data_IF_138422185686
#
_entry.id   IF_138422185686
#
_cell.length_a   1.000
_cell.length_b   1.000
_cell.length_c   1.000
_cell.angle_alpha   90.00
_cell.angle_beta   90.00
_cell.angle_gamma   90.00
#
_symmetry.space_group_name_H-M   'P 1'
#
loop_
_entity.id
_entity.type
_entity.pdbx_description
1 polymer ?
#
# COMPACT_ATOMS: atom_id res chain seq x y z
N UNK A 1 -13.79 12.63 20.73
CA UNK A 1 -13.77 11.75 19.59
C UNK A 1 -12.74 10.85 19.52
N UNK A 2 -12.34 10.07 20.68
CA UNK A 2 -11.20 9.40 21.04
C UNK A 2 -10.48 7.99 19.74
N UNK A 3 -10.83 7.71 19.03
CA UNK A 3 -10.94 6.72 17.78
C UNK A 3 -10.28 6.93 16.92
N UNK A 4 -9.70 8.25 16.08
CA UNK A 4 -9.15 8.36 15.11
C UNK A 4 -7.63 7.77 15.31
N UNK A 5 -7.10 6.55 14.82
CA UNK A 5 -6.00 5.91 14.78
C UNK A 5 -4.88 7.11 13.72
N UNK A 6 -4.36 7.45 14.22
CA UNK A 6 -3.13 8.29 13.62
C UNK A 6 -2.00 7.71 13.32
N UNK A 7 -1.51 6.91 11.96
CA UNK A 7 -0.03 6.24 11.81
C UNK A 7 0.75 7.49 11.70
N UNK A 8 1.45 7.88 12.08
CA UNK A 8 2.75 8.66 11.78
C UNK A 8 4.40 7.93 11.48
N UNK A 9 4.78 7.84 10.17
CA UNK A 9 5.69 6.72 10.01
C UNK A 9 6.96 8.17 9.16
N UNK A 10 8.26 7.66 9.58
CA UNK A 10 9.51 7.87 9.11
C UNK A 10 10.67 6.60 8.55
N UNK A 11 10.49 6.69 7.22
CA UNK A 11 11.48 5.90 7.15
C UNK A 11 13.07 6.37 6.04
N UNK A 12 13.98 5.52 6.56
CA UNK A 12 15.09 6.15 5.84
C UNK A 12 16.05 4.78 5.22
N UNK A 13 15.79 4.65 3.91
CA UNK A 13 16.78 3.88 3.31
C UNK A 13 18.01 4.60 3.00
N UNK A 14 18.47 3.54 2.34
CA UNK A 14 20.19 3.75 1.92
C UNK A 14 20.15 5.02 0.73
N UNK A 15 18.96 4.83 -0.28
CA UNK A 15 18.69 6.08 -1.18
C UNK A 15 17.83 6.49 -0.69
N UNK A 16 16.32 6.17 -0.25
CA UNK A 16 15.28 7.11 0.20
C UNK A 16 14.72 7.66 1.27
N UNK A 17 14.52 8.66 1.63
CA UNK A 17 13.98 9.33 2.60
C UNK A 17 12.32 9.63 2.60
N UNK A 18 11.49 9.04 3.66
CA UNK A 18 10.12 8.97 3.42
C UNK A 18 9.14 9.49 5.16
N UNK A 19 8.61 10.39 4.57
CA UNK A 19 7.41 10.58 5.65
C UNK A 19 6.58 10.91 5.49
N UNK A 20 5.51 10.46 6.64
CA UNK A 20 4.18 10.04 6.47
C UNK A 20 3.23 10.25 7.68
N UNK A 21 1.81 10.05 6.59
CA UNK A 21 1.01 9.48 7.88
C UNK A 21 -0.33 8.98 7.34
N UNK A 22 -1.19 8.03 8.25
CA UNK A 22 -2.64 7.59 7.49
C UNK A 22 -3.43 7.58 9.06
N UNK A 23 -4.57 8.23 8.00
CA UNK A 23 -5.41 8.41 9.11
C UNK A 23 -7.04 7.87 8.60
N UNK A 24 -7.66 7.09 9.66
CA UNK A 24 -8.98 6.82 9.70
C UNK A 24 -9.78 7.26 9.49
N UNK A 25 -10.62 7.31 8.36
CA UNK A 25 -11.69 8.06 8.35
C UNK A 25 -12.63 7.24 8.72
N UNK A 26 -13.59 5.91 8.29
CA UNK A 26 -14.49 4.95 8.53
C UNK A 26 -14.29 3.74 8.71
N UNK A 27 -14.90 3.20 9.96
CA UNK A 27 -14.61 1.77 10.03
C UNK A 27 -15.72 0.76 9.91
N UNK A 28 -15.73 -0.41 9.09
CA UNK A 28 -16.90 -1.42 9.70
C UNK A 28 -16.72 -1.64 11.12
N UNK A 29 -16.00 -1.43 11.87
CA UNK A 29 -16.15 -1.90 13.32
C UNK A 29 -16.23 -1.07 13.92
N UNK A 30 -16.72 -0.09 13.87
CA UNK A 30 -17.55 1.17 14.36
C UNK A 30 -19.08 1.11 13.15
N UNK A 31 -19.42 0.17 12.43
CA UNK A 31 -20.69 0.04 12.00
C UNK A 31 -21.16 1.37 10.30
N UNK A 32 -19.38 1.46 10.44
CA UNK A 32 -19.93 2.20 9.05
C UNK A 32 -19.33 1.04 7.75
N UNK A 33 -20.51 1.13 6.75
CA UNK A 33 -20.53 0.60 5.69
C UNK A 33 -18.85 -0.08 4.83
N UNK A 34 -18.30 0.94 4.73
CA UNK A 34 -17.02 0.83 4.22
C UNK A 34 -15.63 1.27 5.35
N UNK A 35 -14.47 0.34 5.31
CA UNK A 35 -13.86 1.15 6.28
C UNK A 35 -12.44 1.75 5.10
N UNK A 36 -12.36 3.51 5.21
CA UNK A 36 -11.58 3.98 4.73
C UNK A 36 -10.42 4.94 5.62
N UNK A 37 -9.46 5.01 4.61
CA UNK A 37 -7.88 5.54 5.72
C UNK A 37 -7.56 6.30 4.29
N UNK A 38 -7.54 7.77 4.45
CA UNK A 38 -6.59 8.58 4.02
C UNK A 38 -4.98 8.40 3.84
N UNK A 39 -4.24 8.66 3.49
CA UNK A 39 -2.58 8.13 3.23
C UNK A 39 -1.98 9.36 2.92
N UNK A 40 -1.27 10.39 3.77
CA UNK A 40 -0.16 11.13 2.80
C UNK A 40 0.98 10.79 3.06
N UNK A 41 2.11 11.24 1.69
CA UNK A 41 3.50 10.82 2.62
C UNK A 41 4.39 11.56 1.56
N UNK A 42 5.15 12.29 1.83
CA UNK A 42 6.60 13.07 1.20
C UNK A 42 7.56 11.96 1.43
N UNK A 43 8.01 11.94 -0.03
CA UNK A 43 9.48 10.93 -0.68
C UNK A 43 10.63 11.70 -1.26
N UNK A 44 11.96 11.92 -0.65
CA UNK A 44 12.89 12.06 -1.58
C UNK A 44 14.07 10.90 -1.49
N UNK A 45 14.11 11.32 -3.69
CA UNK A 45 15.14 10.26 -3.56
C UNK A 45 16.59 10.31 -2.74
N UNK A 46 17.59 9.80 -2.17
CA UNK A 46 19.05 10.45 -1.57
C UNK A 46 19.81 10.02 -2.34
N UNK A 47 20.21 10.69 -3.35
CA UNK A 47 21.72 10.61 -4.48
C UNK A 47 21.70 10.88 -5.61
N UNK A 48 21.71 11.83 -6.07
CA UNK A 48 21.83 12.57 -7.16
C UNK A 48 20.94 13.52 -8.13
N UNK A 49 19.81 13.05 -8.01
CA UNK A 49 17.98 13.94 -8.04
C UNK A 49 17.41 14.60 -7.31
N UNK A 50 17.64 15.44 -7.09
CA UNK A 50 16.98 16.03 -6.02
C UNK A 50 15.26 15.91 -6.15
N UNK A 51 14.62 14.94 -6.53
CA UNK A 51 13.06 14.71 -7.25
C UNK A 51 12.81 14.70 -5.76
N UNK A 52 11.55 14.78 -5.04
CA UNK A 52 10.99 14.57 -4.18
C UNK A 52 9.70 14.16 -4.79
N UNK A 53 8.41 13.49 -4.45
CA UNK A 53 7.16 13.66 -4.79
C UNK A 53 6.66 13.78 -3.44
N UNK A 54 5.26 13.63 -3.78
CA UNK A 54 4.12 14.09 -2.74
C UNK A 54 3.15 12.95 -3.08
N UNK A 55 2.58 12.13 -2.39
CA UNK A 55 1.99 10.68 -2.69
C UNK A 55 0.19 10.98 -1.59
N UNK A 56 -1.03 10.64 -2.29
CA UNK A 56 -1.62 10.61 -1.71
C UNK A 56 -2.93 9.50 -2.35
N UNK A 57 -3.30 8.67 -1.20
CA UNK A 57 -3.58 7.60 -1.56
C UNK A 57 -5.41 7.40 -0.30
N UNK A 58 -6.27 7.24 -1.08
CA UNK A 58 -7.49 6.51 -0.51
C UNK A 58 -7.63 5.39 -0.28
N UNK A 59 -7.55 4.47 0.96
CA UNK A 59 -7.42 3.53 0.82
C UNK A 59 -8.78 2.76 1.38
N UNK A 60 -9.60 2.38 0.52
CA UNK A 60 -10.89 2.05 0.84
C UNK A 60 -11.17 0.29 0.87
N UNK A 61 -11.53 -0.37 1.78
CA UNK A 61 -11.84 -1.93 2.29
C UNK A 61 -13.12 -2.00 2.53
N UNK A 62 -13.56 -2.90 1.84
CA UNK A 62 -14.80 -3.40 2.12
C UNK A 62 -14.60 -4.91 2.36
N UNK A 63 -15.04 -5.20 3.66
CA UNK A 63 -15.06 -7.04 4.06
C UNK A 63 -16.67 -7.21 4.01
N UNK A 64 -16.51 -8.17 3.31
CA UNK A 64 -17.86 -9.04 2.83
C UNK A 64 -18.14 -10.26 3.64
N UNK A 65 -16.82 -11.06 4.07
CA UNK A 65 -16.97 -12.02 5.14
C UNK A 65 -15.41 -12.10 6.22
N UNK A 66 -15.29 -12.59 6.85
CA UNK A 66 -14.07 -12.65 7.57
C UNK A 66 -13.18 -13.65 6.58
N UNK A 67 -13.55 -14.18 5.82
CA UNK A 67 -12.04 -15.03 4.72
C UNK A 67 -12.32 -14.29 3.44
N UNK A 68 -12.99 -13.00 3.22
CA UNK A 68 -13.01 -12.03 1.75
C UNK A 68 -13.42 -10.89 2.33
N UNK A 69 -12.34 -9.93 1.01
CA UNK A 69 -12.26 -8.54 0.99
C UNK A 69 -12.01 -7.84 0.16
N UNK A 70 -12.23 -6.65 -0.03
CA UNK A 70 -12.24 -6.21 -1.51
C UNK A 70 -11.48 -4.97 -1.44
N UNK A 71 -10.44 -4.56 -1.83
CA UNK A 71 -9.76 -3.30 -1.57
C UNK A 71 -10.30 -2.19 -2.67
N UNK A 72 -9.99 -1.04 -2.73
CA UNK A 72 -10.10 0.00 -4.23
C UNK A 72 -8.91 1.24 -3.46
N UNK A 73 -8.14 1.39 -4.28
CA UNK A 73 -7.16 2.53 -3.49
C UNK A 73 -7.25 3.93 -4.81
N UNK A 74 -7.84 4.52 -5.10
CA UNK A 74 -7.24 5.37 -5.60
C UNK A 74 -6.12 6.44 -5.63
N UNK A 75 -5.16 6.84 -5.53
CA UNK A 75 -3.90 7.28 -5.96
C UNK A 75 -3.31 8.38 -6.86
N UNK A 76 -2.95 9.49 -6.30
CA UNK A 76 -2.19 10.25 -7.31
C UNK A 76 -0.56 10.08 -6.59
N UNK A 77 0.29 11.13 -7.32
CA UNK A 77 1.75 11.02 -7.06
C UNK A 77 2.15 12.67 -7.77
N UNK A 78 2.24 13.38 -6.89
CA UNK A 78 3.00 14.75 -7.63
C UNK A 78 3.80 14.40 -7.70
N UNK A 79 4.54 14.59 -8.79
CA UNK A 79 6.39 15.17 -9.34
C UNK A 79 6.47 16.23 -9.71
N UNK A 80 7.92 16.08 -9.87
CA UNK A 80 8.35 17.58 -10.72
C UNK A 80 7.94 17.50 -12.14
N UNK A 81 7.93 15.88 -12.54
CA UNK A 81 8.15 15.36 -13.95
C UNK A 81 6.23 15.12 -14.48
N UNK A 82 5.43 15.84 -13.77
CA UNK A 82 4.13 15.94 -13.72
C UNK A 82 3.54 14.72 -12.77
N UNK A 83 2.05 14.92 -12.45
CA UNK A 83 1.53 13.59 -12.07
C UNK A 83 0.54 11.98 -12.38
N UNK A 84 0.69 11.31 -11.52
CA UNK A 84 0.64 10.09 -12.04
C UNK A 84 -0.62 10.20 -11.08
N UNK A 85 -1.57 9.22 -12.03
CA UNK A 85 -3.06 8.94 -11.52
C UNK A 85 -3.21 6.96 -11.40
N UNK A 86 -3.98 6.25 -10.49
CA UNK A 86 -4.11 4.94 -10.52
C UNK A 86 -4.74 4.80 -9.77
N UNK A 87 -5.34 3.62 -9.36
CA UNK A 87 -6.55 2.84 -8.83
C UNK A 87 -5.56 1.80 -8.79
N UNK A 88 -5.11 1.54 -7.44
CA UNK A 88 -4.79 0.03 -6.85
C UNK A 88 -5.85 -0.31 -6.63
N UNK A 89 -6.51 -2.09 -6.53
CA UNK A 89 -7.52 -2.75 -6.60
C UNK A 89 -6.56 -3.98 -5.66
N UNK A 90 -7.42 -4.84 -4.71
CA UNK A 90 -7.35 -5.91 -4.29
C UNK A 90 -7.72 -6.89 -3.60
N UNK A 91 -7.88 -8.23 -3.62
CA UNK A 91 -8.79 -9.03 -3.27
C UNK A 91 -7.88 -9.81 -1.86
N UNK A 92 -8.55 -9.74 -0.79
CA UNK A 92 -7.86 -10.18 0.39
C UNK A 92 -8.74 -11.47 0.50
N UNK A 93 -8.53 -12.84 0.71
CA UNK A 93 -8.34 -14.20 0.55
C UNK A 93 -7.94 -14.69 2.09
N UNK A 94 -8.46 -14.83 2.74
CA UNK A 94 -7.85 -15.52 4.55
C UNK A 94 -8.19 -16.96 3.92
N UNK A 95 -7.67 -17.53 3.50
CA UNK A 95 -7.66 -19.59 3.52
C UNK A 95 -7.94 -20.28 4.99
N UNK A 96 -7.31 -19.69 5.87
CA UNK A 96 -6.97 -19.56 7.39
C UNK A 96 -7.07 -18.96 8.37
N UNK A 97 -7.05 -18.83 10.17
CA UNK A 97 -6.58 -18.10 10.51
C UNK A 97 -4.86 -17.50 10.70
N UNK A 98 -4.04 -18.34 9.71
CA UNK A 98 -2.57 -17.79 9.78
C UNK A 98 -2.35 -17.66 8.43
N UNK A 99 -3.25 -17.89 7.16
CA UNK A 99 -2.63 -17.73 6.45
C UNK A 99 -3.86 -16.53 5.18
N UNK A 100 -3.09 -16.04 3.98
CA UNK A 100 -4.15 -15.24 3.46
C UNK A 100 -3.32 -14.94 2.36
N UNK A 101 -3.69 -14.98 1.12
CA UNK A 101 -3.22 -14.38 0.04
C UNK A 101 -4.13 -13.26 -0.77
N UNK A 102 -3.29 -12.62 -1.40
CA UNK A 102 -4.04 -11.02 -1.76
C UNK A 102 -3.39 -10.68 -3.32
N UNK A 103 -3.81 -10.94 -3.97
CA UNK A 103 -3.66 -10.42 -5.30
C UNK A 103 -3.68 -8.87 -5.32
N UNK A 104 -2.99 -8.49 -6.32
CA UNK A 104 -3.29 -6.79 -6.04
C UNK A 104 -3.07 -6.46 -7.30
N UNK A 105 -4.28 -5.29 -8.13
CA UNK A 105 -3.73 -4.88 -9.21
C UNK A 105 -3.52 -3.36 -9.83
N UNK A 106 -2.30 -2.76 -10.03
CA UNK A 106 -2.65 -1.47 -10.03
C UNK A 106 -2.58 -0.57 -11.42
N UNK A 107 -4.01 -0.36 -11.80
CA UNK A 107 -4.36 0.81 -13.01
C UNK A 107 -3.71 1.82 -13.32
N UNK A 108 -2.98 1.98 -13.93
CA UNK A 108 -2.43 3.58 -14.59
C UNK A 108 -3.51 4.24 -15.26
N UNK A 109 -3.95 5.43 -15.12
CA UNK A 109 -4.70 5.80 -16.00
C UNK A 109 -4.23 7.32 -16.43
N UNK A 110 -2.11 6.69 -16.64
CA UNK A 110 -1.95 8.68 -16.95
C UNK A 110 -0.44 7.98 -17.28
N UNK A 111 0.39 7.87 -18.25
CA UNK A 111 1.83 8.10 -18.40
C UNK A 111 1.93 6.87 -18.00
N UNK A 112 1.64 6.03 -17.47
CA UNK A 112 2.63 4.53 -16.68
C UNK A 112 2.07 3.26 -17.08
N UNK A 113 2.50 2.32 -17.08
CA UNK A 113 2.11 1.18 -17.64
C UNK A 113 1.00 0.10 -16.39
N UNK A 114 0.72 -0.57 -16.27
CA UNK A 114 -0.34 -1.75 -15.50
C UNK A 114 0.60 -2.21 -14.78
N UNK A 115 0.34 -2.09 -13.11
CA UNK A 115 1.08 -3.35 -12.66
C UNK A 115 0.41 -4.36 -12.14
N UNK A 116 0.84 -5.09 -11.18
CA UNK A 116 0.00 -6.41 -10.62
C UNK A 116 1.08 -7.22 -9.65
N UNK A 117 0.62 -7.60 -8.52
CA UNK A 117 1.38 -7.88 -7.43
C UNK A 117 0.36 -9.22 -7.22
N UNK A 118 1.14 -10.44 -6.35
CA UNK A 118 0.82 -11.79 -5.70
C UNK A 118 1.44 -11.84 -4.10
N UNK A 119 0.90 -11.20 -3.14
CA UNK A 119 1.49 -11.51 -1.58
C UNK A 119 1.14 -12.54 -1.14
N UNK A 120 1.39 -13.51 -0.70
CA UNK A 120 1.05 -14.60 0.74
C UNK A 120 1.26 -13.92 2.03
N UNK A 121 0.37 -13.70 2.69
CA UNK A 121 0.76 -13.39 4.48
C UNK A 121 0.44 -14.53 5.18
N UNK A 122 1.62 -14.41 5.81
CA UNK A 122 1.55 -15.22 7.18
C UNK A 122 1.73 -14.68 8.58
N UNK A 123 0.70 -15.07 9.37
CA UNK A 123 0.66 -14.28 10.99
C UNK A 123 1.25 -15.61 11.57
N UNK A 124 2.03 -14.82 12.10
CA UNK A 124 3.36 -16.13 12.87
C UNK A 124 2.91 -16.14 14.41
N UNK A 125 2.61 -14.81 14.46
CA UNK A 125 1.73 -14.13 16.25
C UNK A 125 1.37 -12.71 16.06
N UNK A 126 0.27 -12.57 16.77
CA UNK A 126 -0.67 -11.40 16.90
C UNK A 126 -0.03 -10.27 16.48
N UNK A 127 1.80 -10.26 17.07
CA UNK A 127 2.82 -9.13 16.29
C UNK A 127 3.52 -9.83 15.70
N UNK A 128 3.72 -10.93 14.88
CA UNK A 128 4.58 -11.20 13.71
C UNK A 128 3.95 -11.46 12.68
N UNK A 129 3.94 -10.76 11.70
CA UNK A 129 3.19 -11.15 10.34
C UNK A 129 4.42 -10.87 9.00
N UNK A 130 4.52 -12.10 8.11
CA UNK A 130 5.50 -11.91 7.31
C UNK A 130 4.76 -12.07 5.66
N UNK A 131 4.95 -11.43 5.06
CA UNK A 131 4.18 -11.04 3.54
C UNK A 131 5.91 -12.15 2.73
N UNK A 132 5.78 -12.54 1.84
CA UNK A 132 6.00 -13.49 0.76
C UNK A 132 5.50 -12.71 -0.18
N UNK A 133 5.93 -11.95 -1.74
CA UNK A 133 5.69 -11.48 -2.80
C UNK A 133 6.16 -11.85 -4.12
N UNK A 134 5.38 -11.57 -5.06
CA UNK A 134 5.70 -11.47 -6.18
C UNK A 134 5.27 -10.64 -7.06
N UNK A 135 5.95 -9.76 -7.98
CA UNK A 135 5.24 -8.45 -8.22
C UNK A 135 6.24 -7.81 -9.63
N UNK A 136 5.41 -7.22 -10.21
CA UNK A 136 6.23 -6.52 -11.49
C UNK A 136 6.29 -4.80 -11.10
N UNK A 137 5.73 -4.57 -10.27
CA UNK A 137 6.27 -3.34 -10.08
C UNK A 137 7.65 -2.64 -9.75
N UNK A 138 7.74 -1.35 -9.93
CA UNK A 138 9.17 -0.51 -9.64
C UNK A 138 9.45 -1.18 -7.72
N UNK A 139 8.53 -0.98 -6.97
CA UNK A 139 8.48 -1.18 -5.69
C UNK A 139 6.91 -1.35 -4.74
N UNK A 140 7.00 -1.76 -3.93
CA UNK A 140 6.00 -2.22 -3.26
C UNK A 140 5.19 -0.93 -2.23
N UNK A 141 5.50 0.28 -2.57
CA UNK A 141 5.49 1.61 -1.42
C UNK A 141 5.54 2.64 -2.44
N UNK A 142 4.25 3.28 -1.68
CA UNK A 142 3.62 4.84 -2.54
C UNK A 142 3.87 4.91 -3.87
N UNK A 143 4.73 5.75 -4.44
CA UNK A 143 5.37 6.03 -6.31
C UNK A 143 5.70 4.93 -6.86
N UNK A 144 6.75 4.22 -6.18
CA UNK A 144 7.12 3.05 -6.69
C UNK A 144 6.31 2.49 -6.84
N UNK A 145 5.04 1.90 -6.57
CA UNK A 145 4.31 0.71 -6.67
C UNK A 145 3.35 1.32 -7.98
N UNK A 146 3.42 2.21 -8.56
CA UNK A 146 2.52 3.12 -9.75
C UNK A 146 3.63 2.44 -10.48
N UNK A 147 4.34 1.67 -11.37
CA UNK A 147 5.34 1.89 -11.63
C UNK A 147 5.50 0.74 -11.99
N UNK A 148 5.79 -0.20 -13.61
CA UNK A 148 6.18 -1.32 -14.03
C UNK A 148 7.69 -1.27 -13.81
N UNK A 149 7.98 -2.44 -13.39
CA UNK A 149 9.40 -2.92 -13.67
C UNK A 149 9.61 -4.07 -14.98
N UNK A 150 10.32 -3.73 -15.99
CA UNK A 150 10.58 -4.68 -17.09
C UNK A 150 11.16 -6.26 -16.22
N UNK A 151 11.25 -6.19 -15.14
CA UNK A 151 11.66 -7.43 -14.06
C UNK A 151 10.77 -7.93 -13.21
N UNK A 152 10.38 -9.37 -13.28
CA UNK A 152 9.78 -9.50 -11.75
C UNK A 152 10.58 -9.68 -10.70
N UNK A 153 10.03 -9.05 -9.29
CA UNK A 153 10.58 -9.14 -8.60
C UNK A 153 9.89 -9.77 -7.17
N UNK A 154 10.54 -10.65 -6.56
CA UNK A 154 10.38 -11.49 -5.61
C UNK A 154 10.92 -10.48 -4.11
N UNK A 155 10.21 -11.42 -2.91
CA UNK A 155 10.70 -10.58 -1.64
C UNK A 155 9.63 -10.96 -0.58
N UNK A 156 10.48 -10.69 0.26
CA UNK A 156 9.72 -10.43 2.01
C UNK A 156 9.63 -9.62 2.80
N UNK A 157 9.03 -9.53 3.55
CA UNK A 157 8.68 -8.22 4.30
C UNK A 157 8.16 -8.96 5.53
N UNK A 158 9.03 -8.65 6.72
CA UNK A 158 8.76 -8.78 8.38
C UNK A 158 8.52 -7.39 8.63
N UNK A 159 7.02 -7.56 9.50
CA UNK A 159 5.82 -6.21 10.43
C UNK A 159 6.23 -6.93 11.39
N UNK A 160 6.75 -5.99 12.49
CA UNK A 160 6.42 -6.28 13.96
C UNK A 160 5.33 -5.54 15.02
N UNK A 161 4.50 -5.52 15.03
CA UNK A 161 3.51 -5.09 15.88
C UNK A 161 4.15 -4.66 17.56
N UNK A 162 4.01 -3.51 18.01
CA UNK A 162 5.01 -3.47 19.52
C UNK A 162 3.69 -3.04 20.33
#
# INVERSE_FOLDING_TARGET
NPNKIKNIFFEKGIRNLRAGGILQIFSQYRGDFISSKLRLSYGEKTGGLRNGYIFSEIINRYSLSDWLSFNISPHISFTNLGNIYSIGTSVNLRLNSKFEVIPEANINLNKAENNFSLTGRTYLSENIIIDTFISNSLGVIDMAKQFKSETTKYGVNIRLRF
#
